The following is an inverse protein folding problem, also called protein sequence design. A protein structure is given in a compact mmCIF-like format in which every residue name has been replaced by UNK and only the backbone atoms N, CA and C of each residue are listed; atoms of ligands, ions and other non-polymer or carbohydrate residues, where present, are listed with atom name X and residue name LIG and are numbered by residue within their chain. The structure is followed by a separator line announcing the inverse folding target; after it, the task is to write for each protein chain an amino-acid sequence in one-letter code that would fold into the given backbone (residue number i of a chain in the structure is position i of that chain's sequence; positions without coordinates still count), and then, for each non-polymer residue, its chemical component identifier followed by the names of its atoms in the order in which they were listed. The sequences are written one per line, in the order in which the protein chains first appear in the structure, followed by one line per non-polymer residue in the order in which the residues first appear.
data_IF_714881275050
#
_entry.id   IF_714881275050
#
_cell.length_a   1.000
_cell.length_b   1.000
_cell.length_c   1.000
_cell.angle_alpha   90.00
_cell.angle_beta   90.00
_cell.angle_gamma   90.00
#
_symmetry.space_group_name_H-M   'P 1'
#
loop_
_entity.id
_entity.type
_entity.pdbx_description
1 polymer ?
#
# COMPACT_ATOMS: atom_id res chain seq x y z
N UNK A 1 2.49 5.20 2.50
CA UNK A 1 1.77 5.67 1.20
C UNK A 1 0.36 6.47 1.73
N UNK A 2 -0.40 7.34 1.39
CA UNK A 2 -1.16 7.96 1.88
C UNK A 2 -2.53 7.72 1.66
N UNK A 3 -2.54 7.04 -0.02
CA UNK A 3 -3.67 6.89 -0.38
C UNK A 3 -4.44 5.62 0.21
N UNK A 4 -4.07 4.74 1.10
CA UNK A 4 -4.47 4.08 1.91
C UNK A 4 -6.03 4.51 3.07
N UNK A 5 -5.63 6.03 3.10
CA UNK A 5 -6.46 6.21 4.32
C UNK A 5 -7.56 6.60 3.82
N UNK A 6 -8.10 6.20 2.42
CA UNK A 6 -9.30 5.68 1.97
C UNK A 6 -10.33 5.17 1.88
N UNK A 7 -9.58 3.97 1.80
CA UNK A 7 -10.37 2.36 2.41
C UNK A 7 -10.95 2.04 1.15
N UNK A 8 -10.61 2.88 -0.13
CA UNK A 8 -11.02 2.19 -0.98
C UNK A 8 -9.43 1.76 -1.83
N UNK A 9 -10.35 1.03 -2.94
CA UNK A 9 -8.80 0.35 -4.58
C UNK A 9 -8.21 1.80 -4.16
N UNK A 10 -6.72 1.45 -4.36
CA UNK A 10 -5.63 1.80 -4.77
C UNK A 10 -5.44 1.37 -5.94
N UNK A 11 -5.91 2.27 -7.07
CA UNK A 11 -5.30 1.79 -8.81
C UNK A 11 -3.51 1.77 -8.40
N UNK A 12 -2.76 1.05 -9.34
CA UNK A 12 -1.38 1.04 -9.27
C UNK A 12 -0.77 2.14 -10.42
N UNK A 13 -1.68 2.10 -11.02
CA UNK A 13 -1.10 3.49 -12.58
C UNK A 13 -1.10 4.62 -11.34
N UNK A 14 -1.65 5.10 -10.27
CA UNK A 14 -1.90 6.44 -9.74
C UNK A 14 -0.75 6.23 -8.78
N UNK A 15 0.11 5.51 -8.54
CA UNK A 15 1.55 5.60 -7.52
C UNK A 15 2.46 6.21 -8.65
N UNK A 16 2.63 5.68 -9.63
CA UNK A 16 3.63 6.25 -10.95
C UNK A 16 3.13 7.72 -11.45
N UNK A 17 1.46 7.89 -11.33
CA UNK A 17 1.20 9.30 -11.85
C UNK A 17 1.26 9.96 -10.70
N UNK A 18 1.58 9.88 -9.68
CA UNK A 18 1.52 10.89 -8.70
C UNK A 18 2.73 11.30 -8.23
N UNK A 19 3.56 10.10 -8.08
CA UNK A 19 4.83 10.47 -7.61
C UNK A 19 6.03 10.54 -8.42
N UNK A 20 5.90 9.47 -9.61
CA UNK A 20 6.75 9.55 -10.86
C UNK A 20 7.92 8.78 -10.87
N UNK A 21 7.85 7.54 -9.77
CA UNK A 21 8.27 6.77 -9.15
C UNK A 21 7.97 5.17 -9.50
N UNK A 22 8.73 4.51 -10.05
CA UNK A 22 8.40 3.01 -10.34
C UNK A 22 8.14 2.69 -8.61
N UNK A 23 6.93 1.13 -9.14
CA UNK A 23 6.37 0.41 -8.29
C UNK A 23 7.32 0.27 -7.78
N UNK A 24 8.65 -0.38 -7.88
CA UNK A 24 9.38 -1.18 -7.49
C UNK A 24 10.15 -0.62 -6.15
N UNK A 25 10.14 0.53 -6.09
CA UNK A 25 10.74 1.65 -4.69
C UNK A 25 9.78 0.97 -3.69
N UNK A 26 8.54 0.81 -3.80
CA UNK A 26 7.66 0.13 -2.78
C UNK A 26 7.32 -0.96 -2.72
N UNK A 27 8.17 -1.78 -3.85
CA UNK A 27 7.28 -3.47 -3.41
C UNK A 27 7.81 -4.19 -2.21
N UNK A 28 9.32 -3.88 -1.90
CA UNK A 28 9.34 -4.52 -0.06
C UNK A 28 8.02 -4.35 0.53
N UNK A 29 7.70 -3.04 1.14
CA UNK A 29 7.08 -2.57 2.28
C UNK A 29 5.27 -3.15 1.33
N UNK A 30 5.15 -3.28 0.05
CA UNK A 30 3.76 -4.13 -0.64
C UNK A 30 3.81 -5.42 0.39
N UNK A 31 5.17 -6.05 -0.45
CA UNK A 31 4.55 -7.65 0.00
C UNK A 31 4.71 -7.90 1.32
N UNK A 32 5.48 -7.05 2.82
CA UNK A 32 5.52 -6.98 3.98
C UNK A 32 3.64 -6.82 4.66
N UNK A 33 3.12 -6.23 3.60
CA UNK A 33 1.60 -5.42 3.50
C UNK A 33 0.70 -6.68 3.26
N UNK A 34 1.08 -7.29 2.19
CA UNK A 34 0.61 -8.96 2.04
C UNK A 34 0.43 -9.67 3.01
N UNK A 35 2.20 -10.01 3.26
CA UNK A 35 2.49 -11.02 4.39
C UNK A 35 1.55 -11.06 5.48
N UNK A 36 1.14 -9.98 5.65
CA UNK A 36 1.14 -9.60 7.35
C UNK A 36 -0.89 -9.41 6.99
N UNK A 37 -1.47 -9.47 5.85
CA UNK A 37 -2.80 -9.63 5.30
C UNK A 37 -3.42 -8.15 5.28
N UNK A 38 -2.99 -6.92 5.16
CA UNK A 38 -3.33 -5.86 5.39
C UNK A 38 -3.86 -5.35 3.92
N UNK A 39 -2.83 -5.94 3.07
CA UNK A 39 -3.09 -5.78 1.66
C UNK A 39 -4.21 -7.21 0.75
N UNK A 40 -5.05 -6.66 -0.47
CA UNK A 40 -5.00 -7.55 -1.26
C UNK A 40 -4.22 -6.51 -2.18
N UNK A 41 -3.93 -7.44 -3.54
CA UNK A 41 -3.02 -7.24 -4.78
C UNK A 41 -3.89 -7.82 -5.88
N UNK A 42 -4.63 -6.58 -6.92
CA UNK A 42 -4.93 -7.29 -8.12
C UNK A 42 -3.86 -6.64 -9.00
N UNK A 43 -4.14 -7.13 -10.29
CA UNK A 43 -2.97 -6.58 -11.59
C UNK A 43 -3.03 -4.59 -11.62
N UNK A 44 -4.70 -4.77 -11.19
CA UNK A 44 -5.28 -3.22 -11.11
C UNK A 44 -4.82 -2.28 -10.16
N UNK A 45 -4.91 -3.09 -8.69
CA UNK A 45 -5.09 -2.32 -7.92
C UNK A 45 -4.56 -2.75 -6.57
N UNK A 46 -4.45 -2.15 -5.21
CA UNK A 46 -4.60 -2.44 -4.30
C UNK A 46 -5.74 -2.34 -3.69
N UNK A 47 -5.95 -3.27 -2.36
CA UNK A 47 -7.23 -3.16 -1.52
C UNK A 47 -7.02 -3.45 -0.01
N UNK A 48 -7.44 -2.74 0.21
CA UNK A 48 -7.66 -2.68 2.12
C UNK A 48 -8.40 -3.74 2.12
N UNK A 49 -7.81 -4.70 3.48
CA UNK A 49 -8.45 -5.76 4.11
C UNK A 49 -8.94 -5.16 4.72
N UNK A 50 -10.18 -6.07 5.16
CA UNK A 50 -11.14 -6.00 7.02
C UNK A 50 -9.70 -5.78 8.26
N UNK A 51 -8.53 -6.47 7.77
CA UNK A 51 -7.48 -6.81 8.51
C UNK A 51 -6.95 -5.42 8.68
N UNK A 52 -6.23 -5.17 7.67
CA UNK A 52 -5.76 -3.89 7.48
C UNK A 52 -6.15 -2.69 7.65
N UNK A 53 -7.56 -1.93 8.08
CA UNK A 53 -8.25 -1.24 8.49
C UNK A 53 -8.12 -1.34 9.83
N UNK A 54 -8.00 -2.44 10.50
CA UNK A 54 -7.62 -2.35 12.13
C UNK A 54 -6.67 -1.93 12.20
N UNK A 55 -5.36 -2.25 11.58
CA UNK A 55 -4.17 -1.91 11.67
C UNK A 55 -3.56 -0.86 10.75
N UNK A 56 -3.82 0.28 10.44
CA UNK A 56 -4.09 0.97 9.36
C UNK A 56 -2.76 2.04 9.39
N UNK A 57 -2.37 2.31 10.86
CA UNK A 57 -1.23 2.82 11.19
C UNK A 57 -0.14 1.99 11.13
N UNK A 58 0.13 0.57 11.23
CA UNK A 58 1.14 -0.08 11.23
C UNK A 58 1.52 -0.41 9.73
N UNK A 59 0.23 -0.45 8.88
CA UNK A 59 0.25 -0.50 7.45
C UNK A 59 0.87 0.85 6.96
N UNK A 60 0.56 1.90 7.24
CA UNK A 60 1.46 2.71 6.81
C UNK A 60 2.71 3.28 7.30
N UNK A 61 2.91 2.81 8.17
CA UNK A 61 4.61 2.78 8.45
C UNK A 61 5.29 2.01 7.83
N UNK A 62 4.99 1.21 7.25
CA UNK A 62 5.63 0.05 6.47
C UNK A 62 6.10 0.63 5.09
N UNK A 63 5.29 1.62 4.81
CA UNK A 63 5.94 2.86 3.71
C UNK A 63 6.91 4.25 4.32
N UNK A 64 7.12 4.47 5.54
CA UNK A 64 7.72 5.53 5.63
C UNK A 64 9.02 5.12 5.84
N UNK A 65 10.63 5.86 5.31
CA UNK A 65 11.84 5.59 5.28
C UNK A 65 12.15 5.50 6.71
N UNK A 66 13.16 4.20 6.42
CA UNK A 66 14.18 4.08 8.19
C UNK A 66 14.70 5.55 8.12
N UNK A 67 14.87 5.81 9.50
CA UNK A 67 15.40 6.60 9.97
C UNK A 67 17.40 6.91 9.87
#
# INVERSE_FOLDING_TARGET
MNRFRLLEAAPRAEFAQYTGLDESVIRAPLDEALAKGYLLETPEYWQITEHGKLFLNSLLELFLPEE
#
